data_IF_129536347889
#
_entry.id   IF_129536347889
#
_cell.length_a   1.000
_cell.length_b   1.000
_cell.length_c   1.000
_cell.angle_alpha   90.00
_cell.angle_beta   90.00
_cell.angle_gamma   90.00
#
_symmetry.space_group_name_H-M   'P 1'
#
loop_
_entity.id
_entity.type
_entity.pdbx_description
1 polymer ?
#
# COMPACT_ATOMS: atom_id res chain seq x y z
N UNK A 1 -2.83 -18.38 13.65
CA UNK A 1 -1.09 -18.49 13.95
C UNK A 1 -1.01 -16.98 13.02
N UNK A 2 -1.25 -16.20 13.98
CA UNK A 2 -1.01 -14.98 13.81
C UNK A 2 0.18 -14.21 14.40
N UNK A 3 0.94 -14.80 15.24
CA UNK A 3 1.71 -14.07 16.42
C UNK A 3 3.47 -14.85 15.69
N UNK A 4 3.43 -15.23 14.20
CA UNK A 4 5.15 -15.56 14.03
C UNK A 4 5.16 -14.99 13.56
N UNK A 5 4.96 -13.97 12.74
CA UNK A 5 6.04 -12.86 11.80
C UNK A 5 5.76 -11.59 12.52
N UNK A 6 5.42 -11.16 13.50
CA UNK A 6 5.53 -9.92 14.56
C UNK A 6 6.80 -10.05 15.04
N UNK A 7 7.41 -11.33 15.17
CA UNK A 7 8.73 -11.02 16.48
C UNK A 7 10.38 -11.14 15.06
N UNK A 8 9.94 -11.35 13.81
CA UNK A 8 11.28 -11.69 13.28
C UNK A 8 12.07 -10.25 12.83
N UNK A 9 11.23 -9.53 12.54
CA UNK A 9 11.64 -8.21 11.72
C UNK A 9 11.20 -6.56 11.58
N UNK A 10 11.01 -6.45 13.36
CA UNK A 10 10.73 -5.37 13.57
C UNK A 10 9.64 -4.34 13.01
N UNK A 11 8.75 -4.57 13.43
CA UNK A 11 7.36 -2.89 12.78
C UNK A 11 7.48 -2.90 11.51
N UNK A 12 8.10 -3.52 10.40
CA UNK A 12 8.06 -3.18 9.09
C UNK A 12 6.50 -2.54 8.42
N UNK A 13 5.48 -3.05 9.23
CA UNK A 13 3.96 -2.19 9.17
C UNK A 13 4.08 -0.57 9.58
N UNK A 14 4.47 -0.47 10.34
CA UNK A 14 4.69 0.50 11.18
C UNK A 14 5.66 1.35 10.27
N UNK A 15 6.82 0.63 9.74
CA UNK A 15 7.72 1.64 9.56
C UNK A 15 7.54 2.02 7.81
N UNK A 16 5.90 0.85 7.40
CA UNK A 16 5.83 1.92 6.04
C UNK A 16 4.89 2.87 6.40
N UNK A 17 4.13 2.60 7.16
CA UNK A 17 3.18 4.15 7.58
C UNK A 17 3.80 5.50 8.22
N UNK A 18 5.12 5.24 8.80
CA UNK A 18 5.87 6.08 9.47
C UNK A 18 6.00 6.72 7.99
N UNK A 19 7.02 6.45 7.15
CA UNK A 19 7.52 6.86 5.87
C UNK A 19 6.20 7.59 4.87
N UNK A 20 4.87 6.46 5.04
CA UNK A 20 3.52 7.29 4.16
C UNK A 20 3.13 8.63 5.11
N UNK A 21 3.43 8.78 6.26
CA UNK A 21 2.92 10.02 6.91
C UNK A 21 4.00 10.77 6.48
N UNK A 22 5.15 10.67 6.60
CA UNK A 22 6.75 11.32 6.29
C UNK A 22 6.33 12.17 4.79
N UNK A 23 5.95 11.33 3.77
CA UNK A 23 5.66 11.61 2.40
C UNK A 23 4.44 12.75 2.36
N UNK A 24 3.60 12.67 3.12
CA UNK A 24 2.33 13.08 3.18
C UNK A 24 2.93 14.76 3.48
N UNK A 25 3.82 15.11 4.27
CA UNK A 25 4.56 16.11 5.12
C UNK A 25 5.60 16.92 3.91
N UNK A 26 6.12 16.31 3.35
CA UNK A 26 6.83 16.94 2.83
C UNK A 26 6.27 17.60 1.09
N UNK A 27 5.39 16.70 0.39
CA UNK A 27 4.61 17.14 -0.14
C UNK A 27 3.83 18.26 0.34
N UNK A 28 2.94 18.58 1.56
CA UNK A 28 2.71 19.78 1.73
C UNK A 28 3.61 20.86 2.11
N UNK A 29 5.11 20.39 2.40
CA UNK A 29 5.91 21.76 2.45
C UNK A 29 6.05 21.60 1.19
N UNK A 30 5.66 21.30 0.18
CA UNK A 30 6.73 21.79 -1.63
C UNK A 30 7.48 20.80 -2.13
N UNK A 31 7.37 19.97 -1.02
CA UNK A 31 8.85 18.64 -1.67
C UNK A 31 8.30 17.78 -2.73
N UNK A 32 7.51 17.77 -3.69
CA UNK A 32 6.67 16.57 -4.31
C UNK A 32 7.99 15.38 -4.59
N UNK A 33 9.02 15.79 -5.14
CA UNK A 33 10.01 14.55 -5.58
C UNK A 33 10.54 14.20 -4.18
N UNK A 34 10.83 14.68 -3.19
CA UNK A 34 10.98 13.84 -2.02
C UNK A 34 9.92 13.04 -1.36
N UNK A 35 8.72 13.66 -1.70
CA UNK A 35 7.72 13.04 -0.88
C UNK A 35 7.55 11.22 -1.65
N UNK A 36 7.58 11.78 -3.37
CA UNK A 36 7.77 10.37 -4.26
C UNK A 36 8.58 9.28 -3.80
N UNK A 37 9.90 9.32 -3.56
CA UNK A 37 11.39 8.58 -2.99
C UNK A 37 10.68 8.20 -1.34
N UNK A 38 10.21 8.92 -0.78
CA UNK A 38 10.06 8.71 0.04
C UNK A 38 8.17 7.78 0.40
N UNK A 39 7.80 8.38 -0.43
CA UNK A 39 6.47 7.10 -0.96
C UNK A 39 7.42 5.53 -1.44
N UNK A 40 7.56 5.29 -2.05
CA UNK A 40 8.40 4.43 -3.17
C UNK A 40 8.41 3.54 -2.25
N UNK A 41 9.50 4.20 -1.20
CA UNK A 41 10.51 3.87 0.24
C UNK A 41 8.66 2.83 0.90
N UNK A 42 8.29 3.54 1.42
CA UNK A 42 7.04 3.34 2.40
C UNK A 42 6.13 2.17 1.64
N UNK A 43 5.48 1.73 -0.15
CA UNK A 43 5.20 0.86 -0.73
C UNK A 43 6.34 -0.32 -0.69
N UNK A 44 7.70 -0.34 -0.43
CA UNK A 44 8.72 -1.61 -1.02
C UNK A 44 8.47 -2.14 0.78
N UNK A 45 8.06 -1.27 2.18
CA UNK A 45 8.01 -2.24 3.48
C UNK A 45 6.73 -2.81 3.63
N UNK A 46 5.78 -2.04 3.21
CA UNK A 46 4.46 -2.50 2.87
C UNK A 46 4.32 -3.74 2.27
N UNK A 47 5.07 -3.95 1.16
CA UNK A 47 5.19 -5.22 0.24
C UNK A 47 5.70 -6.25 1.14
N UNK A 48 7.16 -5.92 1.55
CA UNK A 48 7.68 -6.72 2.72
C UNK A 48 7.14 -7.10 3.93
N UNK A 49 6.03 -6.97 4.54
CA UNK A 49 5.40 -6.57 5.71
C UNK A 49 4.07 -7.38 5.01
N UNK A 50 3.77 -7.59 3.61
CA UNK A 50 2.54 -8.74 3.29
C UNK A 50 1.35 -7.33 3.50
N UNK A 51 1.52 -6.48 3.89
CA UNK A 51 0.00 -5.67 4.27
C UNK A 51 -0.87 -4.82 2.92
N UNK A 52 -1.05 -5.82 2.07
CA UNK A 52 -2.05 -5.46 1.22
C UNK A 52 -2.68 -4.05 1.05
N UNK A 53 -3.69 -4.00 1.93
CA UNK A 53 -4.59 -2.67 2.31
C UNK A 53 -3.67 -1.65 2.40
N UNK A 54 -2.39 -1.45 2.88
CA UNK A 54 -1.10 -0.67 3.41
C UNK A 54 -0.41 -0.25 1.87
N UNK A 55 -0.22 -1.55 1.29
CA UNK A 55 0.64 -1.26 0.18
C UNK A 55 -0.67 -0.58 -1.12
N UNK A 56 -1.64 -0.98 -1.39
CA UNK A 56 -2.85 -0.23 -2.03
C UNK A 56 -2.85 1.35 -1.96
N UNK A 57 -3.47 1.18 -0.55
CA UNK A 57 -2.95 2.71 -0.22
C UNK A 57 -2.25 3.70 0.15
N UNK A 58 -0.84 3.30 -0.20
CA UNK A 58 0.38 4.22 -0.55
C UNK A 58 0.50 3.99 -1.83
N UNK A 59 0.17 3.32 -2.90
CA UNK A 59 0.31 3.39 -4.28
C UNK A 59 -0.79 4.32 -5.08
N UNK A 60 -1.88 4.37 -4.37
CA UNK A 60 -2.64 5.79 -5.04
C UNK A 60 -2.16 6.76 -4.33
N UNK A 61 -1.16 6.97 -3.22
CA UNK A 61 -1.37 8.19 -2.88
C UNK A 61 0.54 8.54 -3.73
N UNK A 62 0.77 7.67 -4.06
CA UNK A 62 2.18 8.44 -5.41
C UNK A 62 1.83 8.57 -6.30
N UNK A 63 0.54 7.32 -7.00
CA UNK A 63 0.16 8.06 -8.14
C UNK A 63 -0.46 9.52 -7.96
N UNK A 64 -0.93 9.89 -7.35
CA UNK A 64 -1.51 11.29 -6.77
C UNK A 64 -0.19 12.46 -7.20
N UNK A 65 0.89 11.84 -6.38
CA UNK A 65 1.94 12.56 -6.18
C UNK A 65 2.98 12.47 -7.71
N UNK A 66 2.94 11.67 -8.61
CA UNK A 66 3.01 11.44 -9.96
C UNK A 66 1.95 12.39 -10.75
N UNK A 67 1.28 12.27 -10.54
CA UNK A 67 0.00 13.25 -11.56
C UNK A 67 0.69 15.17 -11.24
N UNK A 68 0.75 15.43 -9.62
CA UNK A 68 1.29 16.85 -9.70
C UNK A 68 3.01 17.35 -10.31
N UNK A 69 3.64 16.02 -10.08
CA UNK A 69 4.77 15.96 -10.87
C UNK A 69 5.30 16.01 -12.36
N UNK A 70 3.77 15.72 -13.10
CA UNK A 70 3.59 15.35 -14.53
C UNK A 70 4.12 14.04 -15.07
N UNK A 71 3.59 13.11 -14.08
CA UNK A 71 4.19 12.05 -14.84
C UNK A 71 2.46 11.13 -14.71
N UNK A 72 1.70 11.35 -15.58
CA UNK A 72 0.28 10.78 -15.52
C UNK A 72 0.41 9.04 -16.30
N UNK A 73 1.27 9.15 -16.86
CA UNK A 73 1.72 7.37 -17.46
C UNK A 73 1.72 6.52 -16.13
N UNK A 74 2.65 7.23 -15.11
CA UNK A 74 3.40 5.95 -13.94
C UNK A 74 2.18 6.36 -13.27
N UNK A 75 1.20 7.76 -13.01
CA UNK A 75 -0.06 7.61 -11.94
C UNK A 75 -0.77 6.27 -12.04
N UNK A 76 -1.50 6.21 -13.87
CA UNK A 76 -2.11 5.40 -13.68
C UNK A 76 -1.83 3.49 -13.68
N UNK A 77 -0.60 3.66 -13.89
CA UNK A 77 0.04 1.97 -13.57
C UNK A 77 0.46 1.91 -11.85
N UNK A 78 0.31 3.05 -11.06
CA UNK A 78 0.78 2.65 -9.61
C UNK A 78 -1.38 2.04 -9.46
N UNK A 79 -2.38 3.18 -9.74
CA UNK A 79 -3.71 3.01 -9.58
C UNK A 79 -4.41 1.72 -9.70
N UNK A 80 -3.65 1.12 -10.97
CA UNK A 80 -4.24 -0.12 -11.85
C UNK A 80 -3.30 -1.27 -10.91
N UNK A 81 -2.32 -0.83 -10.31
CA UNK A 81 -1.49 -2.23 -8.97
C UNK A 81 -2.54 -1.70 -7.83
N UNK A 82 -2.93 -1.37 -7.63
CA UNK A 82 -3.68 -0.72 -6.57
C UNK A 82 -5.56 -1.38 -6.48
N UNK A 83 -5.74 -1.21 -7.86
CA UNK A 83 -7.02 -1.54 -7.79
C UNK A 83 -7.02 -3.38 -8.13
N UNK A 84 -5.90 -3.88 -8.59
CA UNK A 84 -5.88 -5.43 -8.46
C UNK A 84 -5.77 -6.02 -7.39
N UNK A 85 -4.22 -4.99 -6.40
CA UNK A 85 -4.25 -5.75 -4.83
C UNK A 85 -5.67 -5.53 -4.57
N UNK A 86 -6.80 -5.19 -3.94
CA UNK A 86 -7.98 -4.35 -3.63
C UNK A 86 -8.45 -5.61 -3.97
N UNK A 87 -8.91 -5.73 -5.55
CA UNK A 87 -9.82 -6.81 -5.96
C UNK A 87 -9.24 -7.97 -5.45
N UNK A 88 -8.10 -8.62 -5.20
CA UNK A 88 -7.52 -9.59 -5.04
C UNK A 88 -8.05 -10.28 -3.76
N UNK A 89 -7.76 -9.34 -2.84
CA UNK A 89 -8.50 -9.51 -1.21
C UNK A 89 -10.32 -9.48 -1.61
N UNK A 90 -10.80 -8.91 -1.99
CA UNK A 90 -12.45 -9.27 -1.90
C UNK A 90 -12.55 -10.67 -2.79
N UNK A 91 -12.11 -10.98 -3.63
CA UNK A 91 -11.85 -12.10 -4.33
C UNK A 91 -11.50 -13.43 -3.16
N UNK A 92 -10.29 -13.31 -2.28
CA UNK A 92 -10.42 -13.91 -0.84
C UNK A 92 -11.78 -14.20 0.08
N UNK A 93 -11.87 -13.29 0.46
CA UNK A 93 -12.76 -12.96 1.46
C UNK A 93 -14.26 -13.42 0.81
N UNK A 94 -14.44 -13.21 -0.42
CA UNK A 94 -15.81 -13.79 -1.42
C UNK A 94 -15.33 -15.50 -1.17
N UNK A 95 -15.04 -15.84 -1.37
CA UNK A 95 -14.50 -17.57 -1.33
C UNK A 95 -14.58 -18.48 -0.11
N UNK A 96 -13.98 -17.20 1.47
CA UNK A 96 -14.40 -18.03 2.35
C UNK A 96 -15.63 -17.86 2.88
N UNK A 97 -16.53 -16.75 2.31
CA UNK A 97 -17.81 -16.64 3.09
C UNK A 97 -18.62 -17.89 2.79
N UNK A 98 -18.29 -18.45 1.19
CA UNK A 98 -19.24 -19.27 0.59
C UNK A 98 -18.93 -20.42 1.04
N UNK A 99 -17.52 -21.39 1.30
CA UNK A 99 -17.09 -21.56 2.40
C UNK A 99 -17.68 -22.71 3.64
N UNK A 100 -18.29 -21.47 3.88
CA UNK A 100 -18.66 -21.69 5.94
C UNK A 100 -20.11 -21.88 5.47
N UNK A 101 -21.03 -21.60 4.38
CA UNK A 101 -22.39 -21.79 4.39
C UNK A 101 -22.70 -22.78 3.75
N UNK A 102 -22.01 -24.34 3.46
CA UNK A 102 -22.19 -24.94 3.05
C UNK A 102 -22.53 -26.43 3.83
N UNK A 103 -22.40 -26.30 5.19
CA UNK A 103 -22.66 -27.35 5.83
C UNK A 103 -24.10 -27.03 6.93
N UNK A 104 -25.10 -27.38 6.33
CA UNK A 104 -26.47 -27.97 7.23
C UNK A 104 -27.13 -29.04 6.14
#
# INVERSE_FOLDING_TARGET
AAAAGHRRLGDLTGQARALGEAARVEEYAGHPYDSLRTCEEAVGWARLAGDVRLEAALRIRLADTLDRVGDPTAARLHRAVADRLLGTEEGDSAYEIRSTSAQE
#
